data_IF_106996043277
#
_entry.id   IF_106996043277
#
_cell.length_a   1.000
_cell.length_b   1.000
_cell.length_c   1.000
_cell.angle_alpha   90.00
_cell.angle_beta   90.00
_cell.angle_gamma   90.00
#
_symmetry.space_group_name_H-M   'P 1'
#
loop_
_entity.id
_entity.type
_entity.pdbx_description
1 polymer ?
#
# COMPACT_ATOMS: atom_id res chain seq x y z
N UNK A 1 -22.65 5.41 -55.70
CA UNK A 1 -23.71 5.47 -54.33
C UNK A 1 -22.58 6.08 -53.35
N UNK A 2 -22.85 7.15 -53.12
CA UNK A 2 -22.15 7.67 -52.03
C UNK A 2 -22.41 8.51 -51.29
N UNK A 3 -23.07 8.53 -49.19
CA UNK A 3 -23.24 9.09 -48.29
C UNK A 3 -23.09 7.98 -46.94
N UNK A 4 -22.18 8.30 -45.95
CA UNK A 4 -22.02 8.34 -44.98
C UNK A 4 -23.54 8.85 -44.26
N UNK A 5 -24.26 8.26 -43.42
CA UNK A 5 -24.14 9.44 -42.10
C UNK A 5 -24.75 8.28 -40.79
N UNK A 6 -23.45 8.06 -39.76
CA UNK A 6 -23.72 7.49 -38.46
C UNK A 6 -25.18 7.96 -37.90
N UNK A 7 -25.66 7.12 -36.95
CA UNK A 7 -25.93 7.97 -36.15
C UNK A 7 -26.11 5.91 -34.21
N UNK A 8 -24.57 6.91 -33.97
CA UNK A 8 -24.73 6.67 -32.45
C UNK A 8 -25.35 5.39 -31.40
N UNK A 9 -24.47 4.90 -31.52
CA UNK A 9 -24.86 3.47 -30.13
C UNK A 9 -24.26 4.53 -29.39
N UNK A 10 -25.06 4.46 -28.16
CA UNK A 10 -24.65 4.92 -26.52
C UNK A 10 -24.11 3.79 -26.32
N UNK A 11 -22.73 4.35 -26.73
CA UNK A 11 -21.88 3.37 -25.94
C UNK A 11 -21.83 3.88 -24.18
N UNK A 12 -22.93 3.63 -23.30
CA UNK A 12 -22.40 4.09 -22.14
C UNK A 12 -20.71 3.81 -21.75
N UNK A 13 -20.06 4.71 -21.79
CA UNK A 13 -19.07 4.43 -20.97
C UNK A 13 -19.23 4.01 -19.38
N UNK A 14 -18.75 2.70 -19.68
CA UNK A 14 -18.51 2.49 -18.02
C UNK A 14 -17.17 2.65 -17.84
N UNK A 15 -16.92 3.71 -17.60
CA UNK A 15 -15.94 4.42 -16.55
C UNK A 15 -15.56 3.59 -15.50
N UNK A 16 -14.78 2.25 -16.20
CA UNK A 16 -14.35 1.65 -15.48
C UNK A 16 -13.25 1.96 -14.54
N UNK A 17 -13.60 2.29 -13.01
CA UNK A 17 -12.92 2.76 -12.28
C UNK A 17 -11.50 2.27 -12.34
N UNK A 18 -10.47 2.00 -12.53
CA UNK A 18 -9.45 1.48 -12.40
C UNK A 18 -8.99 0.85 -11.38
N UNK A 19 -9.35 -0.35 -10.57
CA UNK A 19 -9.85 -0.27 -9.52
C UNK A 19 -8.16 -0.65 -8.97
N UNK A 20 -7.86 0.11 -7.91
CA UNK A 20 -6.64 0.51 -7.25
C UNK A 20 -6.03 -1.10 -7.18
N UNK A 21 -4.65 -1.26 -8.27
CA UNK A 21 -4.31 -2.59 -8.57
C UNK A 21 -3.90 -3.37 -6.83
N UNK A 22 -4.70 -4.30 -6.54
CA UNK A 22 -4.39 -5.05 -5.32
C UNK A 22 -3.47 -5.61 -5.25
N UNK A 23 -2.80 -5.33 -4.10
CA UNK A 23 -1.24 -5.96 -3.99
C UNK A 23 -1.03 -7.59 -3.86
N UNK A 24 0.27 -7.42 -4.61
CA UNK A 24 0.41 -8.88 -5.40
C UNK A 24 1.05 -9.90 -4.26
N UNK A 25 1.57 -9.47 -3.92
CA UNK A 25 2.25 -10.21 -2.91
C UNK A 25 3.22 -9.82 -1.68
N UNK A 26 3.03 -10.30 -0.29
CA UNK A 26 3.69 -9.58 0.65
C UNK A 26 5.22 -9.51 0.52
N UNK A 27 5.67 -10.06 -0.49
CA UNK A 27 7.28 -9.73 -0.66
C UNK A 27 7.24 -8.12 -1.55
N UNK A 28 6.02 -8.15 -2.40
CA UNK A 28 6.40 -6.92 -2.92
C UNK A 28 5.94 -5.73 -2.22
N UNK A 29 4.98 -5.74 -1.54
CA UNK A 29 4.87 -4.81 -0.43
C UNK A 29 6.25 -4.71 0.50
N UNK A 30 6.19 -5.30 1.14
CA UNK A 30 7.68 -5.19 1.94
C UNK A 30 8.66 -4.64 1.80
N UNK A 31 9.08 -4.88 -0.13
CA UNK A 31 10.03 -3.97 -1.15
C UNK A 31 9.54 -2.80 -1.01
N UNK A 32 8.35 -2.46 -1.26
CA UNK A 32 7.50 -1.45 -1.37
C UNK A 32 7.87 -0.16 -0.35
N UNK A 33 7.48 -0.31 0.99
CA UNK A 33 7.71 -0.26 2.60
C UNK A 33 9.64 0.18 2.29
N UNK A 34 10.52 -0.82 1.88
CA UNK A 34 11.90 -0.45 1.92
C UNK A 34 12.43 0.59 1.17
N UNK A 35 11.58 0.49 0.18
CA UNK A 35 12.05 2.28 -0.80
C UNK A 35 11.22 3.56 -0.18
N UNK A 36 10.25 3.34 0.05
CA UNK A 36 9.68 4.85 0.71
C UNK A 36 9.91 4.97 2.40
N UNK A 37 10.54 3.57 2.89
CA UNK A 37 11.40 4.17 3.97
C UNK A 37 12.55 4.79 3.55
N UNK A 38 13.23 4.56 2.97
CA UNK A 38 14.79 5.17 2.16
C UNK A 38 14.62 6.55 1.32
N UNK A 39 13.34 7.10 1.23
CA UNK A 39 12.96 7.84 0.78
C UNK A 39 12.57 9.14 2.04
N UNK A 40 12.44 8.69 3.00
CA UNK A 40 11.37 9.45 4.45
C UNK A 40 13.02 9.70 5.02
N UNK A 41 14.03 8.23 5.33
CA UNK A 41 15.46 8.63 5.83
C UNK A 41 16.39 9.45 4.93
N UNK A 42 15.78 9.22 3.97
CA UNK A 42 17.18 10.78 2.78
C UNK A 42 16.51 12.20 3.34
N UNK A 43 14.82 12.15 3.12
CA UNK A 43 14.61 13.52 3.93
C UNK A 43 15.12 14.46 4.82
N UNK A 44 15.30 13.04 5.48
CA UNK A 44 15.88 13.44 7.27
C UNK A 44 17.49 13.70 7.38
N UNK A 45 17.99 13.95 5.74
CA UNK A 45 19.53 14.38 5.64
C UNK A 45 20.35 12.96 5.90
N UNK A 46 19.66 11.53 6.13
CA UNK A 46 20.48 10.60 5.99
C UNK A 46 21.11 10.30 4.72
N UNK A 47 22.45 9.94 4.84
CA UNK A 47 22.80 9.03 3.30
C UNK A 47 22.19 8.02 3.22
N UNK A 48 22.24 7.15 1.68
CA UNK A 48 21.58 6.37 1.19
C UNK A 48 22.67 5.00 1.48
N UNK A 49 23.68 5.28 2.24
CA UNK A 49 24.72 3.98 2.42
C UNK A 49 24.23 3.34 3.74
N UNK A 50 24.04 4.83 4.94
CA UNK A 50 23.31 4.26 6.42
C UNK A 50 21.97 4.24 6.39
N UNK A 51 21.11 4.69 5.37
CA UNK A 51 19.57 4.55 5.52
C UNK A 51 19.55 2.72 5.46
N UNK A 52 20.37 2.31 4.41
CA UNK A 52 20.27 1.10 3.82
C UNK A 52 20.16 -0.03 4.63
N UNK A 53 20.99 -0.08 5.51
CA UNK A 53 20.43 -1.45 7.10
C UNK A 53 19.32 -1.19 7.71
N UNK A 54 18.92 0.33 7.69
CA UNK A 54 17.65 0.29 8.55
C UNK A 54 16.33 0.30 7.66
N UNK A 55 16.42 0.63 7.04
CA UNK A 55 15.30 0.43 5.38
C UNK A 55 15.20 -1.22 5.53
N UNK A 56 16.23 -1.64 5.51
CA UNK A 56 16.05 -3.29 5.58
C UNK A 56 15.50 -4.27 6.61
N UNK A 57 15.80 -3.83 7.82
CA UNK A 57 15.20 -3.63 9.51
C UNK A 57 13.57 -3.59 9.14
N UNK A 58 13.10 -2.16 8.67
CA UNK A 58 11.98 -1.78 8.63
C UNK A 58 11.15 -3.08 7.84
N UNK A 59 11.38 -3.32 6.96
CA UNK A 59 10.66 -4.02 5.64
C UNK A 59 10.91 -5.32 6.30
N UNK A 60 12.10 -5.66 7.17
CA UNK A 60 11.05 -7.05 8.24
C UNK A 60 10.27 -6.88 9.67
N UNK A 61 10.07 -6.12 9.88
CA UNK A 61 9.25 -5.53 10.60
C UNK A 61 8.06 -5.67 9.83
N UNK A 62 8.33 -4.90 8.75
CA UNK A 62 6.71 -5.22 7.96
C UNK A 62 6.20 -6.51 7.64
N UNK A 63 6.99 -7.25 6.97
CA UNK A 63 6.78 -8.21 6.71
C UNK A 63 6.19 -9.53 8.02
N UNK A 64 7.28 -9.26 9.14
CA UNK A 64 6.50 -9.84 10.58
C UNK A 64 5.35 -9.73 10.71
N UNK A 65 5.34 -8.33 10.93
CA UNK A 65 3.74 -7.73 10.90
C UNK A 65 2.43 -8.83 10.17
N UNK A 66 3.64 -8.85 9.53
CA UNK A 66 1.73 -9.21 8.04
C UNK A 66 1.42 -10.75 8.57
N UNK A 67 2.86 -11.48 8.27
CA UNK A 67 3.14 -13.36 8.62
C UNK A 67 2.18 -13.70 9.78
N UNK A 68 2.16 -12.38 11.27
CA UNK A 68 1.52 -13.10 12.33
C UNK A 68 0.51 -13.05 12.54
N UNK A 69 -0.11 -12.72 11.10
CA UNK A 69 -1.80 -12.59 11.07
C UNK A 69 -2.35 -13.68 10.30
N UNK A 70 -3.67 -14.11 10.98
CA UNK A 70 -4.58 -15.35 9.92
C UNK A 70 -5.15 -14.65 8.88
N UNK A 71 -5.64 -15.53 8.48
CA UNK A 71 -7.30 -15.43 7.63
C UNK A 71 -7.72 -13.91 7.27
N UNK A 72 -8.39 -12.94 7.38
CA UNK A 72 -9.25 -11.94 7.40
C UNK A 72 -8.39 -11.04 7.72
N UNK A 73 -7.93 -10.90 8.84
CA UNK A 73 -6.63 -10.34 9.32
C UNK A 73 -5.15 -9.74 8.79
N UNK A 74 -5.04 -11.18 8.12
CA UNK A 74 -3.73 -10.81 6.87
C UNK A 74 -4.36 -10.64 5.80
N UNK A 75 -5.29 -10.45 4.93
CA UNK A 75 -5.34 -9.10 4.25
C UNK A 75 -5.44 -8.09 3.93
N UNK A 76 -6.39 -8.09 5.58
CA UNK A 76 -6.26 -6.52 5.61
C UNK A 76 -4.95 -5.95 6.38
N UNK A 77 -3.69 -6.65 7.09
CA UNK A 77 -2.30 -6.32 7.39
C UNK A 77 -1.91 -5.90 6.08
N UNK A 78 -2.20 -6.81 5.20
CA UNK A 78 -1.41 -6.55 3.76
C UNK A 78 -2.00 -5.53 2.94
N UNK A 79 -3.32 -5.36 2.97
CA UNK A 79 -3.87 -4.02 2.41
C UNK A 79 -3.54 -2.67 2.83
N UNK A 80 -3.74 -2.76 4.35
CA UNK A 80 -2.69 -1.41 4.91
C UNK A 80 -1.66 -1.10 4.92
N UNK A 81 -0.52 -2.29 5.05
CA UNK A 81 0.82 -2.08 4.22
C UNK A 81 0.96 -1.40 3.02
N UNK A 82 -0.03 -1.81 1.69
CA UNK A 82 0.26 -1.80 0.54
C UNK A 82 -0.02 -0.05 0.17
N UNK A 83 -1.31 0.57 1.39
CA UNK A 83 -1.30 1.77 1.16
C UNK A 83 -0.09 2.62 1.32
N UNK A 84 0.18 2.62 2.32
CA UNK A 84 1.09 3.76 3.11
C UNK A 84 2.49 3.39 2.02
N UNK A 85 2.66 2.01 1.40
CA UNK A 85 3.97 1.91 0.36
C UNK A 85 4.10 2.43 -0.89
N UNK A 86 2.93 3.02 -1.14
CA UNK A 86 2.44 3.47 -2.64
C UNK A 86 1.65 5.31 -1.97
N UNK A 87 2.84 6.20 -1.75
CA UNK A 87 2.34 7.66 -1.63
C UNK A 87 1.26 8.20 -2.78
N UNK A 88 1.02 7.97 -4.12
CA UNK A 88 0.56 8.27 -4.35
C UNK A 88 -1.18 7.64 -4.67
N UNK A 89 -1.45 6.74 -3.79
CA UNK A 89 -2.31 6.17 -3.60
C UNK A 89 -3.47 7.10 -2.74
N UNK A 90 -4.74 7.49 -3.40
CA UNK A 90 -5.80 8.09 -2.93
C UNK A 90 -6.57 7.53 -2.16
N UNK A 91 -6.95 8.28 -1.05
CA UNK A 91 -7.69 6.72 0.41
C UNK A 91 -9.10 6.49 -0.56
N UNK A 92 -9.74 7.27 -1.33
CA UNK A 92 -11.22 6.64 -1.82
C UNK A 92 -10.64 5.28 -2.85
N UNK A 93 -9.79 5.57 -3.90
CA UNK A 93 -9.01 4.55 -4.47
C UNK A 93 -8.72 3.26 -3.63
N UNK A 94 -7.93 3.44 -2.65
CA UNK A 94 -7.50 2.09 -1.89
C UNK A 94 -8.81 1.25 -0.98
N UNK A 95 -10.00 2.62 -0.73
CA UNK A 95 -11.34 1.44 0.02
C UNK A 95 -12.10 0.91 -1.48
N UNK A 96 -12.11 1.29 -2.36
CA UNK A 96 -12.63 0.66 -3.43
C UNK A 96 -11.98 -0.56 -3.95
N UNK A 97 -10.75 -0.27 -4.19
CA UNK A 97 -9.41 -0.98 -4.20
C UNK A 97 -9.95 -2.65 -3.26
N UNK A 98 -9.81 -2.45 -2.03
CA UNK A 98 -9.97 -3.38 -0.46
C UNK A 98 -11.32 -4.10 -1.01
N UNK A 99 -12.25 -3.06 -0.89
CA UNK A 99 -13.33 -3.91 -1.21
C UNK A 99 -14.23 -4.57 -2.45
N UNK A 100 -13.56 -4.31 -3.59
CA UNK A 100 -13.52 -5.31 -4.51
C UNK A 100 -12.45 -6.19 -4.51
N UNK A 101 -11.42 -6.62 -3.69
CA UNK A 101 -10.80 -7.63 -3.24
C UNK A 101 -11.87 -8.45 -2.04
N UNK A 102 -12.93 -7.77 -2.00
CA UNK A 102 -13.83 -8.75 -0.68
C UNK A 102 -13.20 -8.03 0.50
N UNK A 103 -12.77 -7.36 0.99
CA UNK A 103 -12.80 -6.62 2.42
C UNK A 103 -13.82 -5.81 2.55
N UNK A 104 -14.05 -5.87 4.16
CA UNK A 104 -14.91 -4.89 4.48
C UNK A 104 -14.46 -3.58 4.73
N UNK A 105 -14.21 -2.61 4.14
CA UNK A 105 -13.65 -1.44 4.09
C UNK A 105 -14.03 -0.82 5.89
N UNK A 106 -14.88 -0.98 6.33
CA UNK A 106 -14.84 -0.36 7.86
C UNK A 106 -13.78 -1.46 8.85
N UNK A 107 -13.89 -2.33 8.44
CA UNK A 107 -12.80 -3.55 9.20
C UNK A 107 -11.60 -2.52 8.40
N UNK A 108 -11.60 -2.47 7.54
CA UNK A 108 -9.52 -2.07 7.03
C UNK A 108 -9.71 -0.98 8.21
N UNK A 109 -10.23 0.33 7.84
CA UNK A 109 -10.30 1.48 8.46
C UNK A 109 -10.42 1.24 10.07
N UNK A 110 -10.96 0.57 10.19
CA UNK A 110 -10.70 0.45 12.09
C UNK A 110 -9.33 -0.45 12.09
N UNK A 111 -8.81 -1.41 11.37
CA UNK A 111 -7.46 -1.62 12.07
C UNK A 111 -6.85 -0.42 11.94
N UNK A 112 -6.57 0.08 10.35
CA UNK A 112 -5.66 1.39 10.16
C UNK A 112 -5.23 2.31 11.53
N UNK A 113 -6.97 2.49 12.25
CA UNK A 113 -7.13 3.03 13.35
C UNK A 113 -6.36 2.52 14.75
N UNK A 114 -6.79 1.18 14.80
CA UNK A 114 -7.07 0.75 16.18
C UNK A 114 -5.62 -0.26 16.05
N UNK A 115 -4.96 -0.43 15.09
CA UNK A 115 -3.66 -1.50 15.66
C UNK A 115 -2.40 -0.19 15.32
N UNK A 116 -3.34 1.10 15.91
CA UNK A 116 -2.12 1.86 15.24
C UNK A 116 -1.13 1.59 14.15
N UNK A 117 -1.85 2.05 12.59
CA UNK A 117 -0.70 1.41 11.49
C UNK A 117 -0.14 2.72 11.66
N UNK A 118 0.98 3.28 12.15
CA UNK A 118 1.67 4.16 12.61
C UNK A 118 3.02 4.12 11.58
N UNK A 119 3.59 4.43 10.30
CA UNK A 119 4.86 3.77 9.90
C UNK A 119 6.09 3.80 10.81
N UNK A 120 5.92 5.14 11.76
CA UNK A 120 7.07 4.91 12.67
C UNK A 120 7.37 3.88 13.99
N UNK A 121 6.36 2.82 13.89
CA UNK A 121 6.39 1.76 14.74
C UNK A 121 7.13 0.49 14.29
N UNK A 122 7.27 0.44 12.58
CA UNK A 122 7.95 0.02 11.97
C UNK A 122 9.37 0.37 12.03
N UNK A 123 9.78 1.36 12.33
CA UNK A 123 10.81 2.01 12.04
C UNK A 123 11.94 1.97 13.43
N UNK A 124 10.68 1.95 14.74
CA UNK A 124 11.55 2.48 15.85
C UNK A 124 12.45 1.23 16.94
N UNK A 125 12.10 -0.43 16.52
CA UNK A 125 12.95 -1.27 16.52
C UNK A 125 14.51 -1.68 15.82
N UNK A 126 14.24 -0.35 15.04
CA UNK A 126 16.02 -0.30 14.04
C UNK A 126 16.47 0.69 13.92
N UNK A 127 16.58 1.72 14.77
CA UNK A 127 17.01 3.49 15.04
C UNK A 127 18.53 2.88 15.57
N UNK A 128 18.67 1.83 16.10
CA UNK A 128 20.23 1.68 17.11
C UNK A 128 21.09 1.02 15.60
N UNK A 129 20.71 0.79 14.49
CA UNK A 129 21.12 0.60 13.37
C UNK A 129 21.92 1.77 12.43
N UNK A 130 21.06 2.66 12.91
CA UNK A 130 21.26 3.97 11.81
C UNK A 130 22.12 4.96 12.80
N UNK A 131 22.24 5.03 14.38
CA UNK A 131 23.09 5.59 14.96
C UNK A 131 24.93 5.76 14.07
#
# INVERSE_FOLDING_TARGET
MRRLTALIASATLLTMGTAAAAPKDETSVAKAWEKQCRVDVAAEGVSKARARPFCKCARSEVADWIDKAEGDEHALRLWSAYYQGDPDMREDDFYEGAAAAGLNPDELKAMLVSLFFEPGKFYAPCVDIIE
#
